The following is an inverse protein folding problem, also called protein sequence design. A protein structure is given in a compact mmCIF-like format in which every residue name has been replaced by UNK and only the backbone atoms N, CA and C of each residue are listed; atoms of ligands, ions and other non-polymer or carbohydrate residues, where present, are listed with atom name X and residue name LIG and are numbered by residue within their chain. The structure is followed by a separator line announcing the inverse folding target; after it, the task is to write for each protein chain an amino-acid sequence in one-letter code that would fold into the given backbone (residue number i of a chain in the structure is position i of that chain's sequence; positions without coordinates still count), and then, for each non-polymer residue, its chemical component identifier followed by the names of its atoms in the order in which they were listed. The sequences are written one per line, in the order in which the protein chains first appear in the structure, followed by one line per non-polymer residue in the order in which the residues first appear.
data_IF_309281373600
#
_entry.id   IF_309281373600
#
_cell.length_a   1.000
_cell.length_b   1.000
_cell.length_c   1.000
_cell.angle_alpha   90.00
_cell.angle_beta   90.00
_cell.angle_gamma   90.00
#
_symmetry.space_group_name_H-M   'P 1'
#
loop_
_entity.id
_entity.type
_entity.pdbx_description
1 polymer ?
#
# COMPACT_ATOMS: atom_id res chain seq x y z
N UNK A 1 0.80 -25.08 -0.28
CA UNK A 1 0.63 -23.66 0.25
C UNK A 1 -0.28 -23.05 -0.39
N UNK A 2 -0.67 -21.73 0.83
CA UNK A 2 -1.63 -21.07 1.55
C UNK A 2 -0.67 -19.75 0.92
N UNK A 3 -1.60 -18.54 0.46
CA UNK A 3 -1.59 -17.34 0.64
C UNK A 3 -2.38 -16.76 1.63
N UNK A 4 -1.91 -15.99 2.78
CA UNK A 4 -2.60 -15.34 3.92
C UNK A 4 -2.39 -13.90 3.17
N UNK A 5 -4.24 -13.29 3.08
CA UNK A 5 -4.46 -11.80 2.48
C UNK A 5 -4.46 -11.31 3.80
N UNK A 6 -3.88 -10.18 4.48
CA UNK A 6 -4.44 -9.05 5.30
C UNK A 6 -4.69 -7.86 4.25
N UNK A 7 -6.51 -7.77 5.07
CA UNK A 7 -6.54 -6.06 4.47
C UNK A 7 -7.32 -6.56 3.15
N UNK A 8 -7.84 -7.97 3.05
CA UNK A 8 -8.56 -8.78 2.11
C UNK A 8 -9.85 -7.71 1.08
N UNK A 9 -10.16 -6.54 2.10
CA UNK A 9 -11.68 -6.01 1.95
C UNK A 9 -11.17 -4.53 1.35
N UNK A 10 -10.13 -4.24 1.44
CA UNK A 10 -9.80 -2.76 0.99
C UNK A 10 -9.29 -2.41 -0.67
N UNK A 11 -9.18 -1.73 -1.31
CA UNK A 11 -9.16 -1.18 -2.91
C UNK A 11 -8.18 -2.35 -3.16
N UNK A 12 -7.12 -2.10 -2.72
CA UNK A 12 -5.69 -3.50 -3.24
C UNK A 12 -5.92 -4.37 -3.03
N UNK A 13 -6.43 -4.59 -1.74
CA UNK A 13 -6.93 -6.30 -1.54
C UNK A 13 -8.19 -6.89 -1.91
N UNK A 14 -9.48 -6.06 -2.37
CA UNK A 14 -10.27 -6.49 -3.12
C UNK A 14 -9.25 -7.13 -4.88
N UNK A 15 -8.63 -6.16 -5.48
CA UNK A 15 -8.68 -6.64 -6.46
C UNK A 15 -7.62 -7.83 -6.94
N UNK A 16 -6.03 -7.75 -5.41
CA UNK A 16 -5.28 -8.86 -5.91
C UNK A 16 -6.08 -10.05 -5.39
N UNK A 17 -6.95 -10.25 -4.40
CA UNK A 17 -7.78 -11.50 -4.32
C UNK A 17 -8.58 -12.07 -5.51
N UNK A 18 -9.24 -10.97 -6.20
CA UNK A 18 -9.72 -11.50 -7.59
C UNK A 18 -8.71 -12.33 -8.51
N UNK A 19 -7.14 -11.49 -8.88
CA UNK A 19 -6.53 -11.82 -9.20
C UNK A 19 -5.60 -13.51 -8.83
N UNK A 20 -5.85 -13.61 -7.39
CA UNK A 20 -5.74 -14.71 -7.02
C UNK A 20 -6.12 -15.97 -7.40
N UNK A 21 -7.50 -15.75 -7.34
CA UNK A 21 -8.86 -17.06 -7.80
C UNK A 21 -8.39 -16.94 -9.04
N UNK A 22 -8.05 -16.09 -10.06
CA UNK A 22 -7.84 -15.89 -11.69
C UNK A 22 -7.01 -16.95 -10.98
N UNK A 23 -5.79 -16.83 -11.22
CA UNK A 23 -4.44 -17.84 -10.72
C UNK A 23 -4.40 -18.91 -9.83
N UNK A 24 -6.30 -19.25 -9.76
CA UNK A 24 -6.31 -20.58 -8.70
C UNK A 24 -5.55 -20.68 -7.57
N UNK A 25 -5.07 -19.78 -6.82
CA UNK A 25 -4.08 -20.02 -6.15
C UNK A 25 -4.91 -19.90 -5.02
N UNK A 26 -4.33 -20.78 -3.36
CA UNK A 26 -5.61 -20.85 -2.72
C UNK A 26 -4.97 -19.94 -1.24
N UNK A 27 -5.77 -19.40 -1.15
CA UNK A 27 -5.74 -18.24 -0.42
C UNK A 27 -6.54 -18.27 0.82
N UNK A 28 -6.29 -17.85 1.94
CA UNK A 28 -6.46 -17.53 2.89
C UNK A 28 -7.21 -15.75 3.27
N UNK A 29 -8.28 -15.36 3.86
CA UNK A 29 -7.78 -13.76 4.16
C UNK A 29 -8.32 -13.75 5.70
N UNK A 30 -7.61 -12.56 6.02
CA UNK A 30 -7.69 -12.23 7.68
C UNK A 30 -8.47 -10.69 7.30
N UNK A 31 -9.50 -10.84 8.26
CA UNK A 31 -10.40 -9.58 8.17
C UNK A 31 -10.83 -9.54 9.38
N UNK A 32 -11.27 -7.98 9.46
CA UNK A 32 -12.21 -7.79 11.34
C UNK A 32 -13.10 -8.40 10.64
N UNK A 33 -13.94 -8.66 9.79
CA UNK A 33 -15.64 -8.72 9.63
C UNK A 33 -15.33 -10.65 8.96
N UNK A 34 -16.40 -11.21 9.68
CA UNK A 34 -16.42 -12.77 9.03
C UNK A 34 -16.35 -12.93 7.91
N UNK A 35 -17.50 -12.33 7.66
CA UNK A 35 -18.03 -12.01 6.07
C UNK A 35 -17.91 -11.95 4.94
N UNK A 36 -16.89 -12.77 4.14
CA UNK A 36 -16.66 -12.96 2.56
C UNK A 36 -17.61 -14.15 1.98
N UNK A 37 -17.58 -13.55 0.77
CA UNK A 37 -18.37 -14.29 -0.41
C UNK A 37 -17.33 -15.25 -1.05
N UNK A 38 -18.14 -16.23 -0.73
CA UNK A 38 -17.53 -18.15 -1.15
C UNK A 38 -16.81 -17.54 -2.69
N UNK A 39 -16.01 -18.26 -3.32
CA UNK A 39 -15.16 -19.39 -2.77
C UNK A 39 -13.69 -18.92 -1.56
N UNK A 40 -14.05 -17.31 -1.53
CA UNK A 40 -13.08 -17.31 -0.56
C UNK A 40 -13.58 -17.88 0.84
N UNK A 41 -12.23 -17.96 1.89
CA UNK A 41 -12.33 -18.17 3.44
C UNK A 41 -11.92 -17.31 4.24
N UNK A 42 -12.46 -17.11 5.14
CA UNK A 42 -11.82 -16.11 6.01
C UNK A 42 -12.12 -16.32 7.48
N UNK A 43 -10.65 -15.62 8.05
CA UNK A 43 -10.21 -15.66 9.76
C UNK A 43 -10.60 -14.52 10.61
N UNK A 44 -10.75 -14.45 11.32
CA UNK A 44 -10.75 -13.09 12.19
C UNK A 44 -9.36 -12.81 12.52
N UNK A 45 -8.47 -11.18 12.15
CA UNK A 45 -7.90 -10.94 12.16
C UNK A 45 -8.13 -9.77 12.39
N UNK A 46 -7.72 -8.91 13.69
CA UNK A 46 -7.42 -7.45 13.73
C UNK A 46 -6.27 -7.08 14.66
N UNK A 47 -5.80 -5.74 13.74
CA UNK A 47 -4.46 -5.36 13.81
C UNK A 47 -4.23 -5.00 16.05
N UNK A 48 -5.16 -4.35 16.62
CA UNK A 48 -5.61 -3.84 17.55
C UNK A 48 -5.54 -5.18 18.69
N UNK A 49 -5.76 -6.05 18.08
CA UNK A 49 -6.23 -7.62 19.26
C UNK A 49 -5.12 -8.80 19.20
N UNK A 50 -4.33 -8.89 19.42
CA UNK A 50 -3.39 -9.78 19.65
C UNK A 50 -3.56 -11.30 19.42
N UNK A 51 -4.62 -11.46 20.54
CA UNK A 51 -5.63 -12.62 20.64
C UNK A 51 -6.11 -13.22 19.32
N UNK A 52 -6.21 -12.47 18.12
CA UNK A 52 -6.74 -12.91 16.80
C UNK A 52 -5.10 -13.47 15.80
N UNK A 53 -4.31 -13.27 16.65
CA UNK A 53 -3.42 -13.24 15.31
C UNK A 53 -2.59 -14.94 15.34
N UNK A 54 -2.74 -15.59 15.92
CA UNK A 54 -2.43 -17.07 15.99
C UNK A 54 -3.80 -17.68 14.68
N UNK A 55 -4.90 -17.31 15.08
CA UNK A 55 -6.15 -17.73 14.26
C UNK A 55 -5.90 -17.57 12.35
N UNK A 56 -4.86 -17.29 11.92
CA UNK A 56 -5.16 -18.03 10.52
C UNK A 56 -4.30 -19.21 10.47
N UNK A 57 -2.73 -19.32 11.29
CA UNK A 57 -2.16 -19.94 11.21
C UNK A 57 -2.37 -21.15 11.95
N UNK A 58 -3.18 -21.64 12.69
CA UNK A 58 -4.65 -22.78 13.55
C UNK A 58 -5.48 -22.88 12.15
N UNK A 59 -6.02 -22.06 11.54
CA UNK A 59 -6.80 -22.12 10.41
C UNK A 59 -6.03 -23.25 9.20
N UNK A 60 -5.14 -22.59 8.56
CA UNK A 60 -4.35 -23.38 7.69
C UNK A 60 -2.84 -23.40 7.65
N UNK A 61 -2.38 -24.46 8.59
CA UNK A 61 -0.69 -24.64 8.64
C UNK A 61 0.57 -24.40 7.91
N UNK A 62 -0.28 -24.40 6.17
CA UNK A 62 -0.01 -24.66 5.03
C UNK A 62 0.66 -23.53 4.39
N UNK A 63 0.22 -22.06 5.48
CA UNK A 63 0.65 -20.76 4.84
C UNK A 63 1.97 -20.71 4.96
N UNK A 64 2.50 -19.80 3.95
CA UNK A 64 4.24 -20.37 3.13
C UNK A 64 4.05 -18.50 2.52
N UNK A 65 3.50 -17.89 2.16
CA UNK A 65 3.33 -16.55 1.93
C UNK A 65 2.36 -15.22 2.59
N UNK A 66 2.72 -14.17 2.81
CA UNK A 66 1.52 -13.33 3.63
C UNK A 66 1.79 -11.98 2.90
N UNK A 67 0.89 -11.62 2.20
CA UNK A 67 -0.01 -10.10 1.32
C UNK A 67 -0.37 -9.36 2.53
N UNK A 68 0.05 -8.38 3.41
CA UNK A 68 0.59 -7.59 4.35
C UNK A 68 0.13 -6.37 3.93
N UNK A 69 -1.18 -5.50 4.69
CA UNK A 69 -1.81 -4.06 4.26
C UNK A 69 -1.57 -4.00 5.72
N UNK A 70 -0.75 -2.94 6.46
CA UNK A 70 -1.11 -2.17 7.42
C UNK A 70 -2.62 -1.43 7.73
N UNK A 71 -2.41 -1.72 9.00
CA UNK A 71 -3.99 -0.74 9.22
C UNK A 71 -4.05 0.81 8.79
N UNK A 72 -4.97 1.10 8.36
CA UNK A 72 -5.52 2.47 7.95
C UNK A 72 -5.23 3.45 8.66
N UNK A 73 -4.67 3.57 9.80
CA UNK A 73 -4.54 4.56 11.10
C UNK A 73 -2.81 4.96 10.71
N UNK A 74 -2.00 4.02 9.96
CA UNK A 74 -0.90 4.49 9.63
C UNK A 74 -0.44 4.58 8.57
N UNK A 75 -0.03 5.45 7.95
CA UNK A 75 0.70 6.57 6.76
C UNK A 75 0.72 5.68 5.30
N UNK A 76 0.00 5.71 4.49
CA UNK A 76 0.20 5.13 3.52
C UNK A 76 1.20 5.65 2.23
N UNK A 77 1.74 6.52 2.95
CA UNK A 77 3.39 6.77 2.40
C UNK A 77 4.64 6.24 2.67
N UNK A 78 4.59 4.81 1.55
CA UNK A 78 5.91 4.10 1.86
C UNK A 78 7.12 4.79 1.10
N UNK A 79 6.67 5.18 -0.22
CA UNK A 79 7.39 5.36 -1.17
C UNK A 79 8.99 6.16 -0.55
N UNK A 80 8.90 6.91 0.36
CA UNK A 80 10.08 7.26 0.87
C UNK A 80 10.71 7.17 2.05
N UNK A 81 10.09 5.97 3.10
CA UNK A 81 10.61 5.67 4.20
C UNK A 81 11.80 4.88 4.18
N UNK A 82 12.60 4.58 4.40
CA UNK A 82 13.93 3.78 4.51
C UNK A 82 14.18 2.53 5.73
N UNK A 83 14.38 1.28 5.55
CA UNK A 83 14.55 0.34 6.56
C UNK A 83 15.23 1.32 8.06
N UNK A 84 14.17 1.15 8.77
CA UNK A 84 14.71 1.64 10.50
C UNK A 84 13.81 3.14 10.49
N UNK A 85 13.27 3.54 9.46
CA UNK A 85 12.55 4.73 9.32
C UNK A 85 11.30 4.47 10.22
N UNK A 86 10.54 5.60 10.97
CA UNK A 86 9.36 5.57 11.61
C UNK A 86 8.44 4.70 11.25
N UNK A 87 7.61 4.64 11.77
CA UNK A 87 6.53 3.29 11.20
C UNK A 87 6.73 2.27 10.59
N UNK A 88 6.75 2.80 8.64
CA UNK A 88 6.55 1.28 8.10
C UNK A 88 8.53 0.97 7.54
N UNK A 89 9.18 1.92 8.10
CA UNK A 89 10.85 1.43 8.23
C UNK A 89 11.26 0.38 9.27
N UNK A 90 10.21 0.82 10.49
CA UNK A 90 10.70 -0.46 11.33
C UNK A 90 9.93 -1.63 11.63
N UNK A 91 8.87 -1.52 10.79
CA UNK A 91 8.47 -2.79 10.03
C UNK A 91 8.66 -3.50 9.16
N UNK A 92 9.76 -2.46 8.33
CA UNK A 92 10.66 -3.38 7.50
C UNK A 92 12.08 -4.30 8.28
N UNK A 93 12.37 -2.75 9.37
CA UNK A 93 13.47 -3.32 10.08
C UNK A 93 13.39 -4.85 10.52
N UNK A 94 12.21 -4.86 11.70
CA UNK A 94 11.68 -5.90 11.91
C UNK A 94 11.56 -7.13 11.32
N UNK A 95 11.24 -7.34 10.22
CA UNK A 95 10.82 -8.36 9.14
C UNK A 95 12.37 -8.81 8.89
N UNK A 96 12.81 -7.59 8.73
CA UNK A 96 14.52 -8.48 7.64
C UNK A 96 15.01 -8.82 9.38
N UNK A 97 15.21 -8.40 10.41
CA UNK A 97 15.53 -8.92 11.37
C UNK A 97 15.01 -10.24 12.08
N UNK A 98 14.33 -10.65 11.90
CA UNK A 98 13.89 -12.08 11.80
C UNK A 98 13.73 -12.78 11.13
N UNK A 99 14.84 -12.54 9.38
CA UNK A 99 15.47 -13.70 9.08
C UNK A 99 14.14 -13.88 7.72
N UNK A 100 13.18 -13.05 7.76
CA UNK A 100 12.11 -13.81 7.10
C UNK A 100 12.48 -13.18 5.45
N UNK A 101 12.29 -13.82 4.49
CA UNK A 101 12.07 -13.51 2.94
C UNK A 101 10.95 -12.48 3.14
N UNK A 102 11.44 -11.07 2.22
CA UNK A 102 10.26 -9.84 1.85
C UNK A 102 10.18 -9.54 0.85
N UNK A 103 9.36 -8.83 0.32
CA UNK A 103 9.42 -7.90 -0.59
C UNK A 103 8.56 -6.62 -0.06
N UNK A 104 9.20 -5.26 0.11
CA UNK A 104 8.05 -4.05 0.01
C UNK A 104 7.91 -3.52 -0.91
N UNK A 105 6.66 -3.55 -1.23
CA UNK A 105 6.02 -2.43 -2.09
C UNK A 105 5.98 -1.13 -1.77
N UNK A 106 6.45 -0.10 -2.41
CA UNK A 106 6.55 0.91 -2.60
C UNK A 106 5.89 1.70 -3.41
N UNK A 107 4.64 1.79 -3.52
CA UNK A 107 3.82 2.96 -4.81
C UNK A 107 4.07 4.19 -4.43
N UNK A 108 3.93 4.91 -5.48
CA UNK A 108 3.75 6.32 -5.33
C UNK A 108 2.51 7.29 -4.23
N UNK A 109 3.64 7.98 -3.34
CA UNK A 109 2.41 8.75 -2.97
C UNK A 109 2.10 10.30 -3.07
N UNK A 110 0.68 10.55 -2.95
CA UNK A 110 0.13 12.15 -3.51
C UNK A 110 -0.21 12.46 -2.03
N UNK A 111 -0.03 14.08 -2.13
CA UNK A 111 -1.05 14.85 -1.54
C UNK A 111 -0.86 16.00 -2.61
N UNK A 112 -1.34 17.26 -1.98
CA UNK A 112 -1.64 18.78 -2.33
C UNK A 112 -0.51 19.30 -2.58
N UNK A 113 0.36 18.62 -3.79
CA UNK A 113 1.97 19.36 -3.29
C UNK A 113 2.41 20.37 -4.17
N UNK A 114 1.59 21.17 -4.94
CA UNK A 114 1.32 21.83 -5.71
C UNK A 114 2.43 21.71 -7.14
N UNK A 115 3.29 22.64 -7.23
CA UNK A 115 4.04 22.60 -8.64
C UNK A 115 4.92 21.12 -8.41
N UNK A 116 5.47 20.76 -7.51
CA UNK A 116 5.89 19.32 -7.09
C UNK A 116 5.20 18.45 -8.15
N UNK A 117 6.14 17.47 -8.26
CA UNK A 117 5.28 16.32 -9.12
C UNK A 117 5.55 15.19 -8.88
N UNK A 118 4.15 14.05 -9.46
CA UNK A 118 4.12 13.55 -8.85
C UNK A 118 3.41 12.08 -9.60
N UNK A 119 4.05 10.87 -9.90
CA UNK A 119 3.64 9.53 -10.61
C UNK A 119 3.09 8.87 -10.07
N UNK A 120 1.09 9.21 -10.35
CA UNK A 120 0.19 8.21 -10.55
C UNK A 120 -0.17 7.05 -10.08
N UNK A 121 -0.40 6.11 -9.34
CA UNK A 121 0.26 4.51 -9.69
C UNK A 121 -1.73 4.14 -10.04
N UNK A 122 -1.34 2.97 -11.04
CA UNK A 122 -2.70 2.54 -10.68
C UNK A 122 -2.87 1.15 -9.41
N UNK A 123 -4.39 1.20 -8.99
CA UNK A 123 -4.56 -0.08 -8.43
C UNK A 123 -4.14 -1.55 -8.92
N UNK A 124 -4.48 -1.88 -10.18
CA UNK A 124 -3.36 -2.46 -11.27
C UNK A 124 -2.41 -2.55 -10.83
N UNK A 125 -1.78 -1.84 -11.27
CA UNK A 125 -0.23 -2.07 -10.89
C UNK A 125 0.48 -2.74 -9.97
N UNK A 126 -0.04 -1.82 -9.00
CA UNK A 126 0.40 -2.63 -7.43
C UNK A 126 -0.19 -3.94 -7.51
N UNK A 127 -1.19 -4.39 -7.88
CA UNK A 127 -1.58 -5.95 -7.79
C UNK A 127 -0.57 -7.03 -8.68
N UNK A 128 -0.22 -6.08 -10.02
CA UNK A 128 0.35 -6.99 -10.92
C UNK A 128 1.72 -7.20 -9.53
N UNK A 129 2.20 -6.09 -8.84
CA UNK A 129 3.60 -6.39 -8.53
C UNK A 129 3.42 -7.29 -7.53
N UNK A 130 2.63 -7.46 -6.54
CA UNK A 130 2.37 -7.89 -5.41
C UNK A 130 1.75 -9.59 -5.82
N UNK A 131 1.42 -9.86 -6.87
CA UNK A 131 0.90 -11.30 -7.77
C UNK A 131 2.31 -11.65 -8.09
N UNK A 132 3.34 -10.87 -8.64
CA UNK A 132 4.89 -11.06 -8.81
C UNK A 132 5.65 -11.47 -8.03
N UNK A 133 5.68 -10.73 -7.24
CA UNK A 133 6.04 -11.44 -5.35
C UNK A 133 5.77 -12.62 -5.02
N UNK A 134 4.60 -12.91 -4.89
CA UNK A 134 4.25 -13.70 -4.08
C UNK A 134 3.74 -15.02 -4.97
N UNK A 135 3.91 -15.00 -6.31
CA UNK A 135 4.00 -16.41 -7.24
C UNK A 135 5.91 -16.12 -8.12
N UNK A 136 6.48 -15.53 -7.03
CA UNK A 136 8.20 -15.61 -7.50
C UNK A 136 8.59 -16.85 -6.34
N UNK A 137 9.78 -17.78 -6.95
CA UNK A 137 10.33 -18.77 -6.43
C UNK A 137 10.82 -18.55 -5.49
N UNK A 138 11.67 -17.40 -6.13
CA UNK A 138 12.93 -17.10 -4.87
C UNK A 138 12.44 -15.41 -4.25
N UNK A 139 12.81 -14.97 -3.30
CA UNK A 139 12.07 -13.64 -2.87
C UNK A 139 13.16 -12.79 -2.94
N UNK A 140 13.58 -11.33 -3.83
CA UNK A 140 14.25 -10.66 -3.61
C UNK A 140 15.12 -10.14 -2.54
N UNK A 141 14.40 -10.12 -1.50
CA UNK A 141 14.90 -9.23 -0.39
C UNK A 141 14.68 -7.84 -0.78
N UNK A 142 13.66 -7.14 -1.26
CA UNK A 142 14.44 -5.31 -1.65
C UNK A 142 12.84 -5.13 -1.59
N UNK A 143 12.80 -3.99 -2.13
CA UNK A 143 11.96 -2.71 -2.20
C UNK A 143 11.53 -2.70 -3.93
N UNK A 144 10.30 -2.55 -3.63
CA UNK A 144 9.98 -2.53 -5.04
C UNK A 144 9.09 -1.15 -5.39
N UNK A 145 10.03 0.12 -5.87
CA UNK A 145 9.01 1.17 -5.86
C UNK A 145 8.09 1.13 -7.03
N UNK A 146 6.99 1.48 -6.87
CA UNK A 146 5.85 1.38 -7.96
C UNK A 146 5.47 2.72 -8.64
N UNK A 147 5.96 3.25 -9.90
CA UNK A 147 5.13 4.56 -9.85
C UNK A 147 4.88 4.91 -11.34
N UNK A 148 3.29 5.99 -11.33
CA UNK A 148 3.29 5.71 -12.70
C UNK A 148 3.60 6.91 -13.58
N UNK A 149 3.47 5.87 -14.81
CA UNK A 149 4.29 6.47 -16.27
C UNK A 149 4.25 8.36 -16.64
N UNK A 150 4.06 8.18 -15.99
CA UNK A 150 3.77 10.15 -16.11
C UNK A 150 3.56 10.99 -14.89
N UNK A 151 4.82 12.21 -15.16
CA UNK A 151 3.93 13.46 -13.91
C UNK A 151 3.66 14.63 -13.79
N UNK A 152 2.71 14.51 -12.99
CA UNK A 152 1.39 15.55 -12.58
C UNK A 152 1.69 16.46 -11.65
N UNK A 153 1.68 17.83 -11.62
CA UNK A 153 1.03 18.63 -10.91
C UNK A 153 -0.08 18.68 -10.21
N UNK A 154 -0.33 19.55 -9.22
CA UNK A 154 -1.40 19.68 -8.49
C UNK A 154 -1.76 21.60 -8.35
N UNK A 155 -3.07 22.10 -8.51
CA UNK A 155 -3.47 23.16 -8.44
C UNK A 155 -3.73 23.44 -6.87
N UNK A 156 -2.93 24.42 -6.41
CA UNK A 156 -3.15 24.72 -5.34
C UNK A 156 -1.66 24.30 -4.30
N UNK A 157 -1.25 24.93 -3.75
CA UNK A 157 -0.06 24.84 -2.74
C UNK A 157 -0.03 25.01 -1.16
N UNK A 158 0.18 23.73 -0.52
CA UNK A 158 0.09 24.30 1.06
C UNK A 158 1.27 24.05 1.21
N UNK A 159 2.02 24.87 2.48
CA UNK A 159 3.29 24.52 3.45
C UNK A 159 3.14 23.36 4.48
N UNK A 160 4.07 22.73 4.59
CA UNK A 160 3.78 21.73 6.08
C UNK A 160 3.36 22.20 6.99
N UNK A 161 3.38 23.77 7.59
CA UNK A 161 2.78 24.05 8.33
C UNK A 161 1.51 24.04 8.63
N UNK A 162 1.10 25.01 7.09
CA UNK A 162 -0.01 24.90 6.98
C UNK A 162 -1.42 23.62 6.38
N UNK A 163 -0.47 22.56 5.78
CA UNK A 163 -1.45 21.42 6.28
C UNK A 163 -1.69 20.45 7.33
N UNK A 164 -0.16 20.59 8.48
CA UNK A 164 -0.44 20.26 9.57
C UNK A 164 -1.28 20.63 10.14
N UNK A 165 -1.77 22.30 10.28
CA UNK A 165 -2.30 22.93 11.24
C UNK A 165 -4.22 22.40 10.63
N UNK A 166 -4.34 22.58 9.49
CA UNK A 166 -5.92 21.93 8.48
C UNK A 166 -6.13 20.04 9.16
N UNK A 167 -5.24 19.31 9.50
CA UNK A 167 -4.98 18.50 10.28
C UNK A 167 -5.68 18.40 11.46
N UNK A 168 -5.06 19.45 12.17
CA UNK A 168 -5.23 19.71 14.02
C UNK A 168 -6.67 20.23 13.87
N UNK A 169 -7.05 21.07 12.93
CA UNK A 169 -8.53 21.93 12.74
C UNK A 169 -9.15 20.61 12.51
N UNK A 170 -9.17 19.64 11.94
CA UNK A 170 -9.73 18.69 11.69
C UNK A 170 -10.05 17.23 13.21
N UNK A 171 -9.27 18.00 14.00
CA UNK A 171 -9.54 17.23 15.33
C UNK A 171 -8.47 16.25 14.99
N UNK A 172 -7.23 15.88 14.21
CA UNK A 172 -5.78 15.28 13.85
C UNK A 172 -5.31 15.19 15.71
N UNK A 173 -4.84 14.10 16.22
CA UNK A 173 -4.03 14.24 17.22
C UNK A 173 -2.27 14.51 16.87
N UNK A 174 -1.94 15.42 17.56
CA UNK A 174 -1.22 16.66 17.26
C UNK A 174 0.40 15.93 16.59
N UNK A 175 1.17 14.92 17.56
CA UNK A 175 2.14 13.77 16.95
C UNK A 175 1.72 13.48 15.25
N UNK A 176 -0.05 12.61 15.13
CA UNK A 176 0.11 12.16 14.19
C UNK A 176 0.07 13.43 13.06
N UNK A 177 -0.56 14.50 13.13
CA UNK A 177 -0.40 15.64 12.36
C UNK A 177 0.67 16.36 12.09
N UNK A 178 1.89 15.94 13.16
CA UNK A 178 3.13 16.60 12.60
C UNK A 178 4.07 15.60 11.72
N UNK A 179 3.81 14.54 11.70
CA UNK A 179 4.00 13.50 10.72
C UNK A 179 3.95 13.49 9.71
N UNK A 180 2.25 14.45 9.48
CA UNK A 180 1.51 14.31 7.98
C UNK A 180 2.16 15.51 7.36
N UNK A 181 2.28 16.56 8.28
CA UNK A 181 2.94 17.65 7.62
C UNK A 181 4.48 17.19 7.02
N UNK A 182 5.14 16.44 7.90
CA UNK A 182 6.66 16.29 7.80
C UNK A 182 6.28 15.25 6.07
N UNK A 183 5.56 14.65 6.01
CA UNK A 183 5.27 13.65 4.88
C UNK A 183 4.93 14.69 3.60
N UNK A 184 4.27 15.63 3.99
CA UNK A 184 3.33 16.47 3.03
C UNK A 184 4.70 17.32 2.11
N UNK A 185 5.65 17.38 3.31
CA UNK A 185 6.85 18.47 3.15
C UNK A 185 7.80 17.70 2.09
N UNK A 186 8.13 16.66 2.34
CA UNK A 186 8.67 15.96 1.26
C UNK A 186 8.32 15.62 0.01
N UNK A 187 6.84 15.22 -0.16
CA UNK A 187 6.04 15.37 -0.90
C UNK A 187 6.07 16.59 -2.38
N UNK A 188 5.70 17.79 -1.39
CA UNK A 188 6.12 19.17 -1.96
C UNK A 188 7.54 19.64 -2.32
N UNK A 189 8.75 18.71 -1.97
CA UNK A 189 9.59 18.68 -2.04
C UNK A 189 10.53 18.33 -3.33
N UNK A 190 9.62 17.27 -3.94
CA UNK A 190 10.15 16.41 -5.40
C UNK A 190 10.26 15.19 -4.57
N UNK A 191 10.41 15.09 -3.62
CA UNK A 191 10.50 13.25 -3.46
C UNK A 191 9.74 12.15 -4.22
N UNK A 192 8.55 12.41 -4.33
CA UNK A 192 8.05 10.91 -5.02
C UNK A 192 8.54 11.74 -6.71
N UNK A 193 8.62 13.00 -7.15
CA UNK A 193 8.88 12.85 -8.27
C UNK A 193 11.05 12.15 -8.60
N UNK A 194 11.55 12.33 -7.55
CA UNK A 194 12.82 11.67 -7.72
C UNK A 194 12.89 10.23 -7.56
N UNK A 195 11.72 9.28 -6.59
CA UNK A 195 11.48 8.01 -7.07
C UNK A 195 11.29 7.08 -8.75
N UNK A 196 10.75 8.29 -9.29
CA UNK A 196 10.46 7.78 -10.93
C UNK A 196 11.89 7.35 -11.42
N UNK A 197 12.94 7.99 -10.60
CA UNK A 197 14.05 7.60 -11.08
C UNK A 197 15.01 6.42 -10.51
N UNK A 198 14.40 5.85 -9.61
CA UNK A 198 14.63 4.98 -9.09
C UNK A 198 15.20 3.71 -9.71
N UNK A 199 16.45 3.27 -10.01
CA UNK A 199 16.47 1.66 -10.72
C UNK A 199 15.82 0.81 -10.56
N UNK A 200 15.25 0.26 -11.95
CA UNK A 200 14.51 -0.72 -11.58
C UNK A 200 12.87 -0.78 -10.75
N UNK A 201 13.07 0.60 -10.72
CA UNK A 201 11.34 1.21 -10.34
C UNK A 201 10.35 0.25 -11.32
N UNK A 202 9.53 -0.16 -11.10
CA UNK A 202 7.95 -0.80 -11.91
C UNK A 202 7.30 0.16 -12.44
N UNK A 203 7.36 0.83 -13.54
CA UNK A 203 6.59 1.83 -14.30
C UNK A 203 4.88 1.56 -14.71
N UNK A 204 4.35 1.68 -14.47
CA UNK A 204 2.80 1.86 -14.39
C UNK A 204 2.14 2.04 -15.87
N UNK A 205 1.31 1.19 -16.35
CA UNK A 205 1.18 1.29 -17.44
C UNK A 205 0.12 2.25 -17.88
N UNK A 206 -0.82 2.66 -16.74
CA UNK A 206 -1.74 3.51 -17.15
C UNK A 206 -1.45 5.32 -16.65
N UNK A 207 -1.33 5.85 -18.02
CA UNK A 207 -1.66 7.36 -17.64
C UNK A 207 -2.80 7.83 -16.74
N UNK A 208 -2.38 8.52 -15.74
CA UNK A 208 -3.77 9.29 -15.15
C UNK A 208 -4.91 9.70 -16.17
N UNK A 209 -5.13 10.40 -17.21
CA UNK A 209 -6.32 10.16 -18.23
C UNK A 209 -6.68 8.94 -18.45
N UNK A 210 -5.90 8.40 -19.21
CA UNK A 210 -6.29 6.51 -19.38
C UNK A 210 -7.09 6.62 -18.18
N UNK A 211 -6.56 6.27 -17.18
CA UNK A 211 -7.18 5.50 -15.94
C UNK A 211 -8.62 6.52 -15.89
N UNK A 212 -8.81 7.66 -15.61
CA UNK A 212 -10.00 8.09 -15.63
C UNK A 212 -10.85 7.95 -16.60
N UNK A 213 -10.64 7.81 -18.14
CA UNK A 213 -11.36 7.40 -18.95
C UNK A 213 -11.98 5.91 -18.56
N UNK A 214 -10.99 4.83 -18.77
CA UNK A 214 -11.41 3.55 -18.06
C UNK A 214 -12.21 3.60 -16.98
N UNK A 215 -12.15 4.53 -16.14
CA UNK A 215 -13.13 4.16 -14.53
C UNK A 215 -14.02 5.25 -14.86
N UNK A 216 -14.54 5.78 -15.67
CA UNK A 216 -15.73 7.17 -16.20
C UNK A 216 -17.04 7.15 -14.82
N UNK A 217 -17.40 5.60 -14.79
CA UNK A 217 -18.30 5.49 -14.28
C UNK A 217 -17.74 5.52 -12.53
N UNK A 218 -17.01 5.96 -12.49
CA UNK A 218 -16.59 6.45 -10.68
C UNK A 218 -17.14 7.32 -10.13
N UNK A 219 -16.61 8.09 -11.93
CA UNK A 219 -16.44 9.82 -11.34
C UNK A 219 -17.22 10.50 -11.99
N UNK A 220 -18.55 10.23 -12.47
CA UNK A 220 -19.64 10.86 -13.15
C UNK A 220 -20.63 10.69 -12.32
N UNK A 221 -20.89 11.07 -11.74
CA UNK A 221 -22.58 11.02 -10.78
C UNK A 221 -23.52 10.96 -12.12
N UNK A 222 -24.42 9.64 -11.82
CA UNK A 222 -25.25 9.41 -13.00
C UNK A 222 -26.35 10.88 -12.76
#
# INVERSE_FOLDING_TARGET
MTILVAGATGKVGRSLVKRLHEANARILLATRSRTVEPPSKAVKFDWFDEKTYAAPFEADPNIDKIFLIQPDILIPCSSALEKGDFVNGRVHEYLADRGVDYVILRPTSFTACGDSKVAYVSVDDIVQVACDALFAEKTTNNDVFIVGPQLYSHDGKLTSEEFQKALLNFGMEEKYAGMLGYIHGQIASGNEAAVTKTPNAYVGKYSLPEYFKAHKDTWIKA
#
